data_IF_108233658288
#
_entry.id   IF_108233658288
#
_cell.length_a   1.000
_cell.length_b   1.000
_cell.length_c   1.000
_cell.angle_alpha   90.00
_cell.angle_beta   90.00
_cell.angle_gamma   90.00
#
_symmetry.space_group_name_H-M   'P 1'
#
loop_
_entity.id
_entity.type
_entity.pdbx_description
1 polymer ?
#
# COMPACT_ATOMS: atom_id res chain seq x y z
N UNK A 1 -1.88 7.75 4.90
CA UNK A 1 -0.39 7.21 4.52
C UNK A 1 0.27 8.12 4.95
N UNK A 2 0.04 9.51 4.95
CA UNK A 2 1.69 10.74 4.52
C UNK A 2 1.89 10.31 6.74
N UNK A 3 1.19 10.26 7.53
CA UNK A 3 1.25 10.18 9.05
C UNK A 3 2.49 8.66 8.80
N UNK A 4 2.19 7.60 8.80
CA UNK A 4 2.69 6.35 8.60
C UNK A 4 3.98 6.31 8.15
N UNK A 5 4.02 7.09 6.86
CA UNK A 5 5.34 7.20 6.01
C UNK A 5 6.24 8.34 6.97
N UNK A 6 5.91 9.09 7.60
CA UNK A 6 6.71 10.18 8.49
C UNK A 6 7.09 9.46 9.86
N UNK A 7 6.08 8.86 10.43
CA UNK A 7 6.29 7.88 11.29
C UNK A 7 7.56 6.52 11.29
N UNK A 8 7.50 6.72 10.43
CA UNK A 8 8.63 5.36 9.71
C UNK A 8 9.64 6.64 9.32
N UNK A 9 9.86 7.33 8.69
CA UNK A 9 11.25 7.93 8.61
C UNK A 9 11.64 8.85 9.93
N UNK A 10 10.59 9.00 10.96
CA UNK A 10 10.81 9.59 12.30
C UNK A 10 10.85 10.78 12.33
N UNK A 11 10.15 11.79 11.06
CA UNK A 11 9.71 12.78 10.69
C UNK A 11 8.43 13.88 10.80
N UNK A 12 8.10 14.78 10.48
CA UNK A 12 7.26 15.80 10.78
C UNK A 12 6.23 15.07 9.43
N UNK A 13 4.80 14.96 9.49
CA UNK A 13 4.32 14.51 8.37
C UNK A 13 4.64 15.94 7.63
N UNK A 14 4.41 15.74 6.02
CA UNK A 14 4.72 16.45 4.69
C UNK A 14 3.97 15.99 4.10
N UNK A 15 3.03 17.05 3.17
CA UNK A 15 2.39 16.79 1.86
C UNK A 15 3.25 16.52 0.68
N UNK A 16 4.35 16.78 0.71
CA UNK A 16 5.33 16.09 -0.24
C UNK A 16 5.40 14.63 -0.58
N UNK A 17 5.70 13.90 0.95
CA UNK A 17 5.96 12.28 1.27
C UNK A 17 4.35 11.75 0.17
N UNK A 18 3.38 12.24 0.39
CA UNK A 18 2.58 11.92 -0.85
C UNK A 18 1.59 12.83 -1.40
N UNK A 19 2.04 13.34 -2.58
CA UNK A 19 1.37 14.27 -3.50
C UNK A 19 0.18 14.90 -3.67
N UNK A 20 0.05 13.12 -3.81
CA UNK A 20 -1.15 13.04 -4.67
C UNK A 20 -2.34 11.89 -4.05
N UNK A 21 -3.11 12.13 -3.56
CA UNK A 21 -4.33 11.11 -2.68
C UNK A 21 -5.45 11.11 -3.56
N UNK A 22 -5.81 9.88 -3.87
CA UNK A 22 -7.08 9.25 -4.01
C UNK A 22 -7.96 8.64 -3.57
N UNK A 23 -8.82 9.20 -2.94
CA UNK A 23 -9.94 8.36 -1.96
C UNK A 23 -10.63 7.95 -2.38
N UNK A 24 -11.59 6.53 -2.89
CA UNK A 24 -12.64 6.57 -3.39
C UNK A 24 -13.55 7.34 -2.77
N UNK A 25 -15.11 7.40 -2.99
CA UNK A 25 -16.06 8.41 -2.76
C UNK A 25 -17.33 7.55 -3.38
N UNK A 26 -16.90 6.92 -4.39
CA UNK A 26 -18.43 6.00 -4.77
C UNK A 26 -17.56 5.06 -5.84
N UNK A 27 -18.43 3.58 -6.55
CA UNK A 27 -17.69 2.54 -7.16
C UNK A 27 -17.05 3.25 -8.55
N UNK A 28 -16.66 4.44 -9.24
CA UNK A 28 -16.81 5.04 -10.31
C UNK A 28 -16.38 6.55 -9.95
N UNK A 29 -16.40 7.00 -8.52
CA UNK A 29 -15.75 8.72 -8.14
C UNK A 29 -14.56 8.39 -7.36
N UNK A 30 -13.93 9.15 -7.05
CA UNK A 30 -12.58 9.82 -6.06
C UNK A 30 -12.98 10.89 -5.78
N UNK A 31 -12.46 11.15 -4.67
CA UNK A 31 -11.85 12.97 -4.74
C UNK A 31 -10.37 12.52 -5.12
N UNK A 32 -10.17 13.50 -5.27
CA UNK A 32 -8.25 13.48 -5.46
C UNK A 32 -7.77 14.87 -4.33
N UNK A 33 -7.17 14.72 -4.02
CA UNK A 33 -6.18 15.60 -3.29
C UNK A 33 -4.79 15.59 -3.54
N UNK A 34 -4.57 17.16 -4.06
CA UNK A 34 -3.76 17.62 -4.49
C UNK A 34 -2.65 18.23 -3.06
N UNK A 35 -1.36 17.63 -2.60
CA UNK A 35 -0.44 18.11 -1.57
C UNK A 35 -1.57 19.02 -0.77
N UNK A 36 -2.53 17.95 -0.08
CA UNK A 36 -3.14 18.20 0.94
C UNK A 36 -4.47 19.38 1.00
N UNK A 37 -4.84 19.44 -0.48
CA UNK A 37 -5.45 20.36 -0.78
C UNK A 37 -6.82 19.42 -1.55
N UNK A 38 -7.57 18.98 -1.68
CA UNK A 38 -9.05 18.29 -2.14
C UNK A 38 -9.48 19.31 -3.46
N UNK A 39 -9.29 18.98 -4.89
CA UNK A 39 -9.12 19.55 -5.96
C UNK A 39 -10.32 19.13 -6.76
N UNK A 40 -10.98 17.98 -6.33
CA UNK A 40 -12.70 17.93 -6.81
C UNK A 40 -13.14 16.34 -6.93
N UNK A 41 -14.55 15.66 -6.38
CA UNK A 41 -14.24 14.62 -7.33
C UNK A 41 -14.44 14.20 -8.54
N UNK A 42 -13.65 13.14 -9.38
CA UNK A 42 -13.60 13.04 -10.34
C UNK A 42 -13.55 11.53 -10.55
N UNK A 43 -14.34 11.02 -12.10
CA UNK A 43 -14.29 9.83 -12.48
C UNK A 43 -12.47 9.48 -12.64
N UNK A 44 -12.36 8.28 -13.37
CA UNK A 44 -11.28 7.69 -13.91
C UNK A 44 -10.90 8.13 -14.90
N UNK A 45 -11.88 8.19 -15.61
CA UNK A 45 -11.97 8.89 -17.29
C UNK A 45 -11.31 10.66 -17.49
N UNK A 46 -11.59 11.34 -15.93
CA UNK A 46 -11.26 12.24 -16.06
C UNK A 46 -10.44 12.89 -15.23
N UNK A 47 -9.97 11.95 -14.66
CA UNK A 47 -8.27 11.78 -14.05
C UNK A 47 -7.53 11.60 -15.26
N UNK A 48 -7.05 10.93 -15.95
CA UNK A 48 -6.61 10.30 -16.65
C UNK A 48 -6.28 11.54 -17.34
N UNK A 49 -7.03 12.89 -18.02
CA UNK A 49 -6.69 14.35 -18.48
C UNK A 49 -6.00 14.88 -17.79
N UNK A 50 -6.30 15.04 -16.03
CA UNK A 50 -5.35 16.22 -15.12
C UNK A 50 -3.97 15.44 -15.27
N UNK A 51 -3.57 14.45 -15.32
CA UNK A 51 -2.84 13.59 -14.89
C UNK A 51 -1.13 14.62 -15.46
N UNK A 52 -1.32 14.83 -16.93
CA UNK A 52 -0.04 15.86 -17.33
C UNK A 52 0.07 16.91 -15.97
N UNK A 53 -1.02 17.31 -15.65
CA UNK A 53 -0.62 18.46 -14.35
C UNK A 53 0.19 17.60 -13.33
N UNK A 54 -0.59 16.82 -13.07
CA UNK A 54 -0.34 15.76 -12.12
C UNK A 54 1.74 15.59 -11.75
N UNK A 55 1.79 14.75 -13.17
CA UNK A 55 3.72 14.76 -13.25
C UNK A 55 4.03 15.72 -12.53
N UNK A 56 4.09 17.29 -13.10
CA UNK A 56 5.00 18.42 -12.26
C UNK A 56 4.53 18.63 -11.17
N UNK A 57 3.97 18.12 -9.98
CA UNK A 57 3.36 17.93 -8.89
C UNK A 57 4.48 17.07 -8.00
N UNK A 58 4.55 15.64 -8.34
CA UNK A 58 4.86 14.21 -8.10
C UNK A 58 6.59 14.82 -8.34
N UNK A 59 7.05 15.48 -9.52
CA UNK A 59 8.08 15.67 -9.62
C UNK A 59 8.58 16.98 -8.92
N UNK A 60 7.98 17.67 -8.46
CA UNK A 60 8.33 18.97 -7.83
C UNK A 60 8.80 18.80 -6.02
N UNK A 61 7.49 17.53 -5.84
CA UNK A 61 7.75 17.10 -3.83
C UNK A 61 8.96 15.94 -4.46
N UNK A 62 9.08 15.27 -5.33
CA UNK A 62 10.59 14.50 -4.86
C UNK A 62 11.28 15.80 -5.29
N UNK A 63 11.59 16.61 -5.82
CA UNK A 63 12.89 17.80 -6.02
C UNK A 63 12.99 18.32 -4.59
N UNK A 64 11.98 18.63 -3.93
CA UNK A 64 12.20 19.30 -2.97
C UNK A 64 12.60 18.09 -1.39
N UNK A 65 12.40 17.15 -1.58
CA UNK A 65 12.55 15.79 -0.10
C UNK A 65 14.01 15.33 -1.08
N UNK A 66 14.40 15.55 -2.14
CA UNK A 66 15.56 15.42 -2.32
C UNK A 66 16.98 16.37 -2.09
N UNK A 67 16.37 17.23 -1.74
CA UNK A 67 17.76 18.63 -1.40
C UNK A 67 17.24 18.20 0.17
N UNK A 68 16.75 17.45 0.95
CA UNK A 68 16.72 17.67 2.25
C UNK A 68 17.16 16.45 3.05
N UNK A 69 16.74 15.59 2.22
CA UNK A 69 17.17 13.66 2.45
C UNK A 69 18.06 13.56 1.68
N UNK A 70 19.67 12.55 2.21
CA UNK A 70 20.09 11.86 1.53
C UNK A 70 19.54 10.49 0.55
N UNK A 71 18.11 9.91 1.74
CA UNK A 71 17.69 8.68 1.11
C UNK A 71 16.04 8.89 0.71
N UNK A 72 16.01 8.66 -0.46
CA UNK A 72 14.42 8.43 -0.70
C UNK A 72 14.04 6.84 -1.20
N UNK A 73 12.99 6.38 -0.44
CA UNK A 73 12.55 5.24 -0.54
C UNK A 73 11.12 5.73 -1.18
N UNK A 74 10.78 5.25 -2.26
CA UNK A 74 10.00 5.15 -3.24
C UNK A 74 9.09 4.36 -3.26
N UNK A 75 7.64 4.01 -2.55
CA UNK A 75 6.81 2.91 -3.02
C UNK A 75 5.76 2.84 -3.74
N UNK A 76 5.88 1.95 -4.58
CA UNK A 76 4.54 1.68 -5.84
C UNK A 76 3.79 1.38 -5.35
N UNK A 77 2.34 1.78 -6.47
CA UNK A 77 1.41 1.46 -6.01
C UNK A 77 0.47 -0.16 -6.86
N UNK A 78 -0.02 -0.69 -6.66
CA UNK A 78 -0.58 -2.15 -7.04
C UNK A 78 0.25 -2.39 -8.31
N UNK A 79 0.45 -2.80 -9.21
CA UNK A 79 1.24 -3.86 -10.31
C UNK A 79 2.04 -2.99 -11.14
N UNK A 80 3.13 -2.56 -11.08
CA UNK A 80 4.21 -2.53 -12.62
C UNK A 80 3.49 -2.78 -13.98
N UNK A 81 2.85 -3.65 -13.68
CA UNK A 81 2.27 -4.56 -14.95
C UNK A 81 1.11 -4.36 -15.41
N UNK A 82 0.54 -3.44 -15.05
CA UNK A 82 -0.94 -3.30 -15.81
C UNK A 82 -1.01 -2.57 -16.64
N UNK A 83 -0.89 -3.30 -17.62
CA UNK A 83 -0.49 -2.76 -18.83
C UNK A 83 -1.60 -1.54 -19.84
N UNK A 84 -3.25 -1.97 -19.41
CA UNK A 84 -4.18 -0.81 -19.08
C UNK A 84 -3.95 0.73 -18.33
N UNK A 85 -3.41 0.49 -17.69
CA UNK A 85 -3.05 1.77 -17.14
C UNK A 85 -1.43 2.20 -17.21
N UNK A 86 -0.63 1.71 -17.98
CA UNK A 86 0.53 1.78 -18.15
C UNK A 86 1.17 3.13 -18.88
N UNK A 87 0.32 3.45 -19.45
CA UNK A 87 0.32 5.24 -20.34
C UNK A 87 0.28 6.10 -19.75
N UNK A 88 -0.53 5.75 -18.35
CA UNK A 88 -1.10 6.79 -17.30
C UNK A 88 -0.49 6.69 -16.09
N UNK A 89 0.86 5.58 -15.96
CA UNK A 89 1.63 5.27 -14.74
C UNK A 89 2.39 6.53 -14.54
N UNK A 90 1.89 7.15 -13.12
CA UNK A 90 2.64 8.22 -11.92
C UNK A 90 3.44 7.82 -11.19
N UNK A 91 3.74 6.14 -10.48
CA UNK A 91 3.71 5.93 -9.03
C UNK A 91 4.73 5.07 -9.54
N UNK A 92 4.34 3.97 -10.67
CA UNK A 92 5.78 2.54 -10.40
C UNK A 92 6.85 3.16 -11.37
N UNK A 93 7.01 2.46 -12.42
CA UNK A 93 8.10 2.54 -13.66
C UNK A 93 8.52 4.12 -14.26
N UNK A 94 7.33 4.74 -13.81
CA UNK A 94 7.27 6.56 -14.71
C UNK A 94 7.72 6.66 -13.43
N UNK A 95 7.74 6.94 -12.27
CA UNK A 95 8.21 7.26 -11.22
C UNK A 95 9.97 7.38 -10.90
N UNK A 96 9.63 5.89 -11.38
CA UNK A 96 11.23 5.14 -10.89
C UNK A 96 12.57 6.02 -11.60
N UNK A 97 11.60 6.28 -13.05
CA UNK A 97 12.39 6.94 -14.46
C UNK A 97 12.83 8.12 -14.29
N UNK A 98 11.59 8.70 -13.73
CA UNK A 98 11.82 10.55 -13.15
C UNK A 98 12.77 10.79 -12.24
N UNK A 99 12.96 9.92 -11.27
CA UNK A 99 14.33 10.07 -10.17
C UNK A 99 15.12 9.09 -10.52
N UNK A 100 16.01 8.85 -11.60
CA UNK A 100 16.76 7.98 -11.63
C UNK A 100 16.97 6.55 -10.69
N UNK A 101 15.78 6.09 -10.35
CA UNK A 101 15.55 5.41 -9.42
C UNK A 101 16.01 3.70 -9.51
N UNK A 102 16.95 3.20 -8.81
CA UNK A 102 17.05 1.50 -9.11
C UNK A 102 15.14 1.24 -8.36
N UNK A 103 15.23 -0.17 -8.85
CA UNK A 103 13.76 -0.57 -8.70
C UNK A 103 14.32 -1.83 -7.79
N UNK A 104 13.80 -2.16 -6.75
CA UNK A 104 13.72 -3.61 -6.03
C UNK A 104 11.90 -4.03 -5.96
N UNK A 105 11.57 -4.97 -6.89
CA UNK A 105 10.20 -5.61 -7.59
C UNK A 105 10.08 -6.87 -5.97
N UNK A 106 8.87 -6.41 -5.33
CA UNK A 106 8.53 -7.25 -4.27
C UNK A 106 7.35 -8.41 -4.58
N UNK A 107 7.50 -9.34 -4.38
CA UNK A 107 6.08 -10.55 -4.52
C UNK A 107 5.80 -10.72 -3.26
N UNK A 108 4.42 -10.59 -3.42
CA UNK A 108 3.73 -11.43 -1.89
C UNK A 108 3.48 -13.31 -2.23
N UNK A 109 4.39 -13.87 -1.38
CA UNK A 109 4.33 -15.34 -1.25
C UNK A 109 3.19 -15.56 -0.48
N UNK A 110 2.32 -15.36 -0.05
CA UNK A 110 1.46 -15.47 1.13
C UNK A 110 0.43 -16.18 0.40
N UNK A 111 -0.10 -15.05 -0.50
CA UNK A 111 -1.36 -15.60 -1.86
C UNK A 111 -1.16 -16.82 -2.94
N UNK A 112 0.40 -17.51 -2.74
CA UNK A 112 0.75 -18.34 -3.67
C UNK A 112 0.91 -17.57 -4.76
N UNK A 113 1.66 -18.83 -5.78
CA UNK A 113 1.76 -18.42 -7.40
C UNK A 113 2.67 -17.01 -7.44
N UNK A 114 3.32 -16.87 -6.18
CA UNK A 114 4.51 -15.45 -6.43
C UNK A 114 5.64 -15.59 -7.56
N UNK A 115 6.27 -16.51 -7.74
CA UNK A 115 6.68 -17.11 -9.01
C UNK A 115 6.08 -16.65 -10.28
N UNK A 116 5.28 -16.94 -10.79
CA UNK A 116 4.87 -16.48 -11.83
C UNK A 116 4.47 -15.21 -11.50
N UNK A 117 4.20 -14.65 -10.83
CA UNK A 117 3.70 -12.80 -10.86
C UNK A 117 4.93 -12.60 -11.08
N UNK A 118 5.98 -12.65 -10.48
CA UNK A 118 7.05 -11.96 -10.80
C UNK A 118 7.96 -12.01 -12.13
N UNK A 119 7.55 -13.67 -12.73
CA UNK A 119 8.19 -13.41 -14.18
C UNK A 119 6.80 -13.00 -15.46
N UNK A 120 5.78 -13.16 -14.68
CA UNK A 120 4.55 -12.56 -16.02
C UNK A 120 5.02 -10.79 -15.92
N UNK A 121 5.00 -10.16 -14.62
CA UNK A 121 5.72 -8.74 -13.93
C UNK A 121 6.62 -8.67 -15.20
N UNK A 122 8.01 -9.47 -14.45
CA UNK A 122 8.76 -8.95 -15.53
C UNK A 122 9.04 -9.11 -17.10
N UNK A 123 8.30 -9.96 -17.75
CA UNK A 123 7.98 -10.01 -18.96
C UNK A 123 6.83 -9.34 -19.84
N UNK A 124 6.12 -8.44 -18.85
CA UNK A 124 5.06 -7.20 -19.52
C UNK A 124 5.70 -6.12 -19.28
N UNK A 125 7.10 -5.91 -18.51
CA UNK A 125 8.09 -4.76 -18.37
C UNK A 125 8.79 -4.80 -19.90
N UNK A 126 8.77 -2.80 -20.08
CA UNK A 126 9.89 -2.62 -21.63
C UNK A 126 11.02 -4.01 -21.35
N UNK A 127 12.11 -3.38 -22.02
CA UNK A 127 13.67 -3.80 -22.07
C UNK A 127 14.43 -2.28 -21.13
N UNK A 128 13.38 -1.73 -20.78
CA UNK A 128 14.18 -0.26 -20.74
C UNK A 128 14.00 -0.26 -19.01
N UNK A 129 12.40 -0.69 -19.01
CA UNK A 129 11.83 -0.87 -17.63
C UNK A 129 12.53 -2.28 -16.85
N UNK A 130 12.68 -3.23 -17.55
CA UNK A 130 13.20 -4.17 -16.70
C UNK A 130 14.72 -3.87 -16.36
N UNK A 131 16.08 -3.20 -16.96
CA UNK A 131 17.14 -2.89 -16.81
C UNK A 131 16.94 -1.82 -15.41
N UNK A 132 16.40 -1.47 -15.12
CA UNK A 132 16.40 -0.78 -13.72
C UNK A 132 15.76 -1.55 -12.52
N UNK A 133 15.24 -2.96 -13.04
CA UNK A 133 14.89 -3.92 -11.99
C UNK A 133 16.43 -4.54 -11.32
N UNK A 134 16.84 -3.88 -10.15
CA UNK A 134 18.07 -4.34 -9.38
C UNK A 134 17.69 -5.70 -8.51
N UNK A 135 16.52 -5.80 -7.84
CA UNK A 135 17.06 -7.18 -7.00
C UNK A 135 15.52 -7.71 -7.11
N UNK A 136 15.15 -8.75 -6.84
CA UNK A 136 13.73 -8.92 -5.58
C UNK A 136 13.80 -9.45 -4.59
N UNK A 137 12.32 -9.29 -3.97
CA UNK A 137 12.47 -9.32 -2.54
C UNK A 137 11.34 -10.57 -2.26
N UNK A 138 11.35 -11.35 -2.21
CA UNK A 138 9.62 -11.99 -1.73
C UNK A 138 9.01 -12.09 -0.08
N UNK A 139 8.52 -11.50 0.08
CA UNK A 139 7.79 -10.68 1.12
C UNK A 139 6.84 -11.71 1.81
N UNK A 140 6.53 -11.94 2.89
CA UNK A 140 5.48 -12.46 3.77
C UNK A 140 5.57 -13.93 3.55
N UNK A 141 6.73 -14.81 3.92
CA UNK A 141 7.05 -15.58 3.63
C UNK A 141 6.87 -16.60 4.80
N UNK A 142 5.90 -18.18 5.14
CA UNK A 142 5.76 -18.36 6.10
C UNK A 142 6.38 -20.00 5.81
N UNK A 143 6.90 -20.44 6.57
CA UNK A 143 7.43 -22.02 6.71
C UNK A 143 8.94 -21.96 6.96
N UNK A 144 9.57 -23.51 5.79
CA UNK A 144 10.67 -23.19 5.85
C UNK A 144 11.93 -22.67 4.97
N UNK A 145 12.48 -21.84 5.21
CA UNK A 145 13.47 -21.21 3.59
C UNK A 145 14.16 -22.49 3.10
N UNK A 146 14.19 -23.33 3.59
CA UNK A 146 15.36 -24.33 2.52
C UNK A 146 14.63 -24.82 1.97
N UNK A 147 12.90 -25.04 1.58
CA UNK A 147 12.31 -25.56 0.73
C UNK A 147 12.12 -24.57 -0.70
N UNK A 148 12.01 -23.18 0.02
CA UNK A 148 12.30 -22.19 -1.07
C UNK A 148 13.46 -22.21 -2.23
N UNK A 149 14.49 -22.42 -1.20
CA UNK A 149 16.08 -22.15 -2.06
C UNK A 149 16.41 -22.42 -3.71
N UNK A 150 15.55 -23.90 -3.63
CA UNK A 150 15.49 -24.62 -5.07
C UNK A 150 14.68 -23.41 -6.12
N UNK A 151 13.46 -22.70 -5.66
CA UNK A 151 12.83 -22.14 -6.72
C UNK A 151 13.35 -20.83 -6.82
N UNK A 152 13.87 -20.22 -5.74
CA UNK A 152 14.78 -18.74 -5.84
C UNK A 152 15.65 -18.88 -6.61
N UNK A 153 16.85 -20.44 -7.12
CA UNK A 153 17.54 -20.03 -7.65
C UNK A 153 17.17 -20.41 -9.47
N UNK A 154 16.13 -21.23 -9.39
CA UNK A 154 15.15 -21.36 -10.55
C UNK A 154 15.06 -19.84 -11.44
N UNK A 155 14.23 -19.02 -10.14
CA UNK A 155 13.93 -17.65 -10.89
C UNK A 155 15.15 -16.84 -10.84
N UNK A 156 16.00 -16.82 -10.45
CA UNK A 156 17.59 -16.10 -10.63
C UNK A 156 17.83 -16.31 -11.72
N UNK A 157 18.02 -17.68 -11.80
CA UNK A 157 18.49 -17.88 -13.41
C UNK A 157 17.47 -17.85 -14.57
N UNK A 158 16.23 -17.66 -14.43
CA UNK A 158 15.43 -17.71 -15.55
C UNK A 158 15.52 -16.10 -15.72
N UNK A 159 15.49 -15.08 -14.55
CA UNK A 159 15.09 -13.55 -15.14
C UNK A 159 16.56 -12.83 -15.17
N UNK A 160 17.92 -13.26 -14.64
CA UNK A 160 19.24 -12.77 -14.57
C UNK A 160 19.21 -11.86 -13.56
N UNK A 161 18.00 -11.89 -12.97
CA UNK A 161 18.01 -10.84 -11.67
C UNK A 161 18.15 -11.75 -10.30
N UNK A 162 19.04 -10.86 -9.34
CA UNK A 162 18.83 -11.49 -7.89
C UNK A 162 18.01 -11.25 -7.14
N UNK A 163 17.43 -12.27 -6.11
CA UNK A 163 16.50 -12.47 -5.05
C UNK A 163 17.48 -11.97 -3.77
N UNK A 164 16.91 -10.87 -3.45
CA UNK A 164 18.29 -10.15 -2.66
C UNK A 164 17.66 -10.74 -1.08
N UNK A 165 16.30 -11.23 -0.85
CA UNK A 165 15.70 -11.40 0.65
C UNK A 165 14.34 -11.88 0.66
N UNK A 166 14.27 -12.88 1.48
CA UNK A 166 13.03 -13.52 1.68
C UNK A 166 12.82 -12.64 3.39
N UNK A 167 11.83 -11.70 3.64
CA UNK A 167 10.95 -11.25 4.34
C UNK A 167 10.25 -12.85 5.53
N UNK A 168 10.07 -12.84 6.18
CA UNK A 168 9.14 -13.67 7.03
C UNK A 168 7.71 -12.87 7.29
N UNK A 169 6.78 -13.38 6.87
CA UNK A 169 5.18 -12.57 7.80
C UNK A 169 5.90 -12.40 9.29
N UNK A 170 5.28 -11.15 9.05
CA UNK A 170 5.53 -10.76 10.63
C UNK A 170 3.93 -10.46 10.98
N UNK A 171 3.37 -11.39 12.15
CA UNK A 171 2.30 -10.95 12.93
C UNK A 171 1.79 -9.80 13.51
N UNK A 172 2.94 -9.38 13.73
CA UNK A 172 2.82 -8.17 15.43
C UNK A 172 3.26 -6.65 14.38
N UNK A 173 3.35 -6.78 13.48
CA UNK A 173 2.94 -5.15 12.53
C UNK A 173 1.68 -4.53 12.48
N UNK A 174 1.80 -3.43 13.41
CA UNK A 174 0.04 -2.39 13.60
C UNK A 174 0.72 -1.73 12.54
N UNK A 175 0.60 -1.80 11.22
CA UNK A 175 0.41 -0.44 10.11
C UNK A 175 -0.71 -0.17 10.12
N UNK A 176 -1.28 1.10 10.47
CA UNK A 176 -2.45 1.23 10.04
C UNK A 176 -2.87 1.08 8.79
N UNK A 177 -3.88 0.24 8.22
CA UNK A 177 -4.38 0.45 6.96
C UNK A 177 -5.44 1.39 6.43
N UNK A 178 -4.75 1.30 5.09
CA UNK A 178 -5.02 2.46 4.02
C UNK A 178 -7.38 2.70 4.31
N UNK A 179 -7.25 2.03 3.42
CA UNK A 179 -8.87 1.55 3.39
C UNK A 179 -9.56 0.72 4.09
N UNK A 180 -10.78 1.41 4.14
CA UNK A 180 -11.92 0.71 5.02
C UNK A 180 -12.22 -0.53 4.25
N UNK A 181 -11.74 -1.19 3.20
CA UNK A 181 -12.18 -2.32 3.07
C UNK A 181 -11.93 -3.47 3.73
N UNK A 182 -10.77 -3.69 4.23
CA UNK A 182 -10.71 -4.13 5.16
C UNK A 182 -11.30 -4.38 6.86
N UNK A 183 -12.20 -3.35 6.78
CA UNK A 183 -13.27 -3.72 7.65
C UNK A 183 -15.04 -4.41 7.48
N UNK A 184 -14.67 -5.21 6.05
CA UNK A 184 -16.05 -6.25 5.33
C UNK A 184 -15.32 -7.28 5.82
N UNK A 185 -13.64 -7.91 6.21
CA UNK A 185 -13.44 -9.04 6.50
C UNK A 185 -13.15 -8.95 7.77
N UNK A 186 -13.10 -8.29 8.66
CA UNK A 186 -13.08 -8.49 10.34
C UNK A 186 -13.97 -8.70 10.77
N UNK A 187 -14.34 -10.12 10.90
CA UNK A 187 -15.62 -10.59 11.93
C UNK A 187 -15.22 -9.71 13.22
N UNK A 188 -15.96 -9.27 14.21
CA UNK A 188 -15.43 -9.08 15.47
C UNK A 188 -15.30 -10.31 16.14
N UNK A 189 -13.31 -9.65 16.19
CA UNK A 189 -12.53 -10.82 17.42
C UNK A 189 -12.94 -10.60 18.24
N UNK A 190 -14.40 -11.40 18.66
CA UNK A 190 -15.06 -12.17 20.13
C UNK A 190 -13.13 -12.48 20.65
N UNK A 191 -12.59 -11.60 21.44
CA UNK A 191 -11.87 -12.29 22.55
C UNK A 191 -12.60 -12.92 23.58
N UNK A 192 -12.65 -14.68 23.06
CA UNK A 192 -13.47 -15.40 24.11
C UNK A 192 -12.96 -15.09 25.35
N UNK A 193 -13.81 -15.04 25.99
CA UNK A 193 -13.35 -14.83 27.50
C UNK A 193 -14.35 -13.52 27.93
N UNK A 194 -15.58 -13.71 28.06
CA UNK A 194 -16.25 -11.99 28.20
C UNK A 194 -15.84 -11.67 29.52
N UNK A 195 -14.92 -11.45 30.39
CA UNK A 195 -15.21 -10.48 31.77
C UNK A 195 -16.09 -9.68 31.81
N UNK A 196 -17.05 -9.81 32.50
CA UNK A 196 -18.42 -8.95 33.24
C UNK A 196 -18.17 -7.64 33.14
N UNK A 197 -16.72 -7.34 33.33
CA UNK A 197 -16.23 -5.63 32.81
C UNK A 197 -15.57 -5.25 32.14
N UNK A 198 -15.77 -5.99 30.72
CA UNK A 198 -15.40 -5.06 29.19
C UNK A 198 -16.71 -3.87 28.92
N UNK A 199 -15.88 -3.24 28.79
CA UNK A 199 -17.04 -1.85 28.12
C UNK A 199 -16.80 -2.35 26.73
N UNK A 200 -18.14 -2.59 26.07
CA UNK A 200 -18.64 -2.62 24.86
C UNK A 200 -18.93 -1.18 24.20
N UNK A 201 -18.23 -0.90 23.48
CA UNK A 201 -17.96 0.45 22.15
C UNK A 201 -18.26 -0.13 20.83
N UNK A 202 -19.32 0.38 20.32
CA UNK A 202 -20.05 0.54 19.21
C UNK A 202 -19.76 1.52 18.55
N UNK A 203 -18.94 1.38 17.40
CA UNK A 203 -18.26 2.52 16.11
C UNK A 203 -19.89 2.31 14.96
N UNK A 204 -20.26 3.41 14.69
CA UNK A 204 -20.99 3.83 13.42
C UNK A 204 -20.61 3.35 12.27
N UNK A 205 -20.75 2.66 11.59
CA UNK A 205 -20.14 2.02 10.24
C UNK A 205 -20.54 2.64 8.95
N UNK A 206 -19.96 4.10 8.85
CA UNK A 206 -20.72 4.89 7.68
C UNK A 206 -20.50 4.01 6.36
N UNK A 207 -21.48 4.27 5.61
CA UNK A 207 -20.79 3.69 4.05
C UNK A 207 -19.44 4.40 3.55
N UNK A 208 -18.36 4.02 3.26
CA UNK A 208 -16.86 5.03 3.14
C UNK A 208 -16.54 5.88 4.39
N UNK A 209 -16.51 5.56 5.74
CA UNK A 209 -15.64 5.77 6.25
C UNK A 209 -14.27 5.74 6.22
N UNK A 210 -13.29 6.86 6.77
CA UNK A 210 -12.06 7.07 6.62
C UNK A 210 -10.91 7.05 6.92
N UNK A 211 -11.65 7.50 8.37
CA UNK A 211 -10.91 7.21 9.58
C UNK A 211 -10.93 6.56 10.88
N UNK A 212 -11.16 5.29 10.31
CA UNK A 212 -11.45 4.04 11.35
C UNK A 212 -10.32 3.53 12.19
N UNK A 213 -8.85 4.10 11.78
CA UNK A 213 -7.86 3.74 12.29
C UNK A 213 -7.57 5.08 13.40
N UNK A 214 -8.70 5.61 13.92
CA UNK A 214 -9.00 6.55 14.91
C UNK A 214 -9.17 5.98 16.21
N UNK A 215 -10.03 4.74 16.07
CA UNK A 215 -10.63 3.52 16.68
C UNK A 215 -9.26 2.24 17.47
N UNK A 216 -8.22 2.45 16.29
CA UNK A 216 -7.48 1.19 16.68
C UNK A 216 -6.43 1.65 17.94
N UNK A 217 -6.60 3.10 19.01
CA UNK A 217 -5.77 3.09 20.35
C UNK A 217 -7.11 2.38 21.04
N UNK A 218 -8.25 2.64 21.09
CA UNK A 218 -8.91 1.95 21.77
C UNK A 218 -9.46 0.12 21.77
N UNK A 219 -9.13 -0.20 20.89
CA UNK A 219 -9.07 -1.63 20.37
C UNK A 219 -8.07 -2.50 20.90
N UNK A 220 -7.19 -1.84 21.44
CA UNK A 220 -6.09 -1.89 21.73
C UNK A 220 -6.17 -2.30 23.35
N UNK A 221 -7.17 -1.86 23.72
CA UNK A 221 -7.45 -1.81 25.07
C UNK A 221 -7.84 -3.25 26.12
N UNK A 222 -6.98 -3.72 27.07
CA UNK A 222 -7.36 -4.87 27.40
C UNK A 222 -9.14 -5.16 28.02
N UNK A 223 -9.73 -4.06 28.84
CA UNK A 223 -10.98 -4.11 29.35
C UNK A 223 -11.82 -2.89 27.82
N UNK A 224 -11.73 -3.12 26.70
CA UNK A 224 -12.12 -2.88 25.88
C UNK A 224 -12.79 -3.73 24.33
N UNK A 225 -14.06 -3.84 24.80
CA UNK A 225 -14.21 -4.81 22.74
C UNK A 225 -15.09 -3.75 22.18
N UNK A 226 -14.25 -3.16 20.61
CA UNK A 226 -14.53 -2.54 19.84
C UNK A 226 -15.18 -3.19 18.85
N UNK A 227 -16.67 -2.65 18.57
CA UNK A 227 -17.24 -3.10 17.26
C UNK A 227 -17.90 -2.31 16.11
N UNK A 228 -17.82 -2.79 15.07
CA UNK A 228 -18.32 -1.62 14.11
C UNK A 228 -19.69 -2.29 13.89
N UNK A 229 -21.06 -1.46 13.71
CA UNK A 229 -22.31 -1.88 13.77
C UNK A 229 -22.46 -1.07 12.41
N UNK A 230 -23.83 -1.59 11.69
CA UNK A 230 -24.24 -1.24 10.26
C UNK A 230 -25.51 -0.45 10.34
N UNK A 231 -26.54 -1.26 11.80
CA UNK A 231 -27.93 -0.68 11.77
C UNK A 231 -28.30 -0.99 13.21
N UNK A 232 -29.41 -0.33 13.84
CA UNK A 232 -29.36 -0.45 14.91
C UNK A 232 -29.44 -1.49 15.52
N UNK A 233 -30.37 -2.93 14.79
CA UNK A 233 -30.52 -4.26 15.44
C UNK A 233 -28.93 -4.75 15.72
N UNK A 234 -28.19 -3.90 15.46
CA UNK A 234 -26.24 -4.42 15.99
C UNK A 234 -25.88 -3.68 17.30
N UNK A 235 -26.56 -2.94 17.35
CA UNK A 235 -26.33 -1.54 18.99
C UNK A 235 -26.85 -2.53 20.24
N UNK A 236 -28.21 -4.01 20.35
CA UNK A 236 -28.29 -4.70 21.21
C UNK A 236 -27.23 -5.57 21.61
#
# INVERSE_FOLDING_TARGET
>A
AQAAQADACRIEPNVDLNPILIKPTSDTGSQIIVRGKPIGNMKASEYIKHKKNLKSVVKGSFDRLSRIHDIIVIEGAGSPAEINLKRHDLVNMNMARQAGAPVILIGDIDKGGVFAWLVGTLELLSKEERKMIKGIIINKFRGDKSLLTPAIKFLERRLGIKVLGVVPYFKDIELPEEDSVCLDGKIPAGKSGINEKCIDVAVIKLPHISNFTDFDAIEKENDVKLRYVKNSQELN
#
